data_IF_870623513715
#
_entry.id   IF_870623513715
#
_cell.length_a   1.000
_cell.length_b   1.000
_cell.length_c   1.000
_cell.angle_alpha   90.00
_cell.angle_beta   90.00
_cell.angle_gamma   90.00
#
_symmetry.space_group_name_H-M   'P 1'
#
loop_
_entity.id
_entity.type
_entity.pdbx_description
1 polymer ?
#
# COMPACT_ATOMS: atom_id res chain seq x y z
N UNK A 1 6.66 30.44 44.95
CA UNK A 1 6.06 28.99 44.09
C UNK A 1 4.93 28.13 45.11
N UNK A 2 3.51 28.84 44.71
CA UNK A 2 2.53 27.70 45.35
C UNK A 2 2.45 26.32 45.14
N UNK A 3 3.33 25.89 45.86
CA UNK A 3 2.94 24.07 45.37
C UNK A 3 1.89 23.83 45.82
N UNK A 4 0.77 23.49 44.40
CA UNK A 4 -0.99 23.20 44.07
C UNK A 4 -0.32 21.59 45.18
N UNK A 5 -0.77 21.44 46.90
CA UNK A 5 -0.87 20.32 47.29
C UNK A 5 -2.32 19.30 47.14
N UNK A 6 -1.91 19.32 45.86
CA UNK A 6 -3.00 18.12 45.29
C UNK A 6 -3.43 17.10 46.62
N UNK A 7 -4.72 16.68 46.48
CA UNK A 7 -4.82 15.77 47.93
C UNK A 7 -4.35 14.35 47.31
N UNK A 8 -3.46 13.83 48.10
CA UNK A 8 -3.12 12.34 47.25
C UNK A 8 -4.04 11.41 46.65
N UNK A 9 -5.89 11.35 46.82
CA UNK A 9 -6.68 10.85 46.08
C UNK A 9 -6.43 11.48 44.51
N UNK A 10 -6.66 12.87 44.14
CA UNK A 10 -6.27 13.36 43.15
C UNK A 10 -5.54 12.79 42.73
N UNK A 11 -4.19 12.93 43.11
CA UNK A 11 -2.97 12.04 42.42
C UNK A 11 -2.93 10.58 42.29
N UNK A 12 -3.74 9.76 43.00
CA UNK A 12 -4.13 8.28 42.39
C UNK A 12 -4.86 8.01 41.37
N UNK A 13 -5.68 8.97 41.65
CA UNK A 13 -7.08 9.25 40.09
C UNK A 13 -6.40 9.53 38.89
N UNK A 14 -5.72 10.45 38.73
CA UNK A 14 -4.86 10.85 37.50
C UNK A 14 -3.89 9.74 36.98
N UNK A 15 -3.01 9.05 38.02
CA UNK A 15 -2.53 7.91 37.73
C UNK A 15 -3.20 6.30 36.96
N UNK A 16 -4.29 6.29 37.82
CA UNK A 16 -4.88 5.40 37.35
C UNK A 16 -5.42 5.78 35.62
N UNK A 17 -6.02 6.93 34.96
CA UNK A 17 -6.58 7.97 34.02
C UNK A 17 -5.22 7.66 33.08
N UNK A 18 -4.42 8.07 33.60
CA UNK A 18 -3.13 7.68 32.93
C UNK A 18 -2.54 6.54 32.10
N UNK A 19 -3.00 5.25 33.08
CA UNK A 19 -2.33 4.32 32.81
C UNK A 19 -3.65 3.47 31.83
N UNK A 20 -5.06 3.70 32.31
CA UNK A 20 -6.02 2.88 30.88
C UNK A 20 -6.31 4.11 30.22
N UNK A 21 -5.65 5.23 29.91
CA UNK A 21 -5.00 6.05 28.55
C UNK A 21 -4.48 5.10 27.56
N UNK A 22 -3.09 5.01 28.27
CA UNK A 22 -2.19 3.98 27.66
C UNK A 22 -2.59 2.92 27.09
N UNK A 23 -3.34 1.81 28.25
CA UNK A 23 -3.69 0.89 27.51
C UNK A 23 -4.94 0.73 26.28
N UNK A 24 -5.49 1.97 26.49
CA UNK A 24 -6.65 2.45 25.48
C UNK A 24 -5.80 2.84 24.01
N UNK A 25 -4.72 3.82 24.06
CA UNK A 25 -3.75 3.62 23.13
C UNK A 25 -3.45 2.42 22.00
N UNK A 26 -3.05 1.62 22.90
CA UNK A 26 -2.01 0.65 22.98
C UNK A 26 -2.82 -0.49 22.04
N UNK A 27 -4.28 -0.36 22.11
CA UNK A 27 -5.40 -1.62 21.86
C UNK A 27 -5.99 -1.04 20.45
N UNK A 28 -6.05 0.82 20.24
CA UNK A 28 -6.03 1.24 19.24
C UNK A 28 -4.77 1.23 18.33
N UNK A 29 -3.46 1.39 18.44
CA UNK A 29 -2.34 1.56 17.77
C UNK A 29 -2.14 0.09 17.70
N UNK A 30 -2.26 -0.63 18.48
CA UNK A 30 -1.80 -2.21 18.00
C UNK A 30 -3.06 -2.72 16.72
N UNK A 31 -3.68 -2.49 16.65
CA UNK A 31 -4.37 -2.88 15.02
C UNK A 31 -4.67 -1.66 14.00
N UNK A 32 -3.45 -0.61 14.15
CA UNK A 32 -3.14 -0.22 12.90
C UNK A 32 -2.42 -0.89 12.09
N UNK A 33 -2.34 -2.63 11.74
CA UNK A 33 -1.41 -2.66 10.20
C UNK A 33 -1.87 -2.07 8.97
N UNK A 34 -0.71 -1.27 8.77
CA UNK A 34 -0.89 -0.15 7.61
C UNK A 34 -1.52 -1.62 6.62
N UNK A 35 -2.92 -0.90 5.81
CA UNK A 35 -2.95 -1.38 4.69
C UNK A 35 -2.43 -0.75 3.78
N UNK A 36 -1.39 -2.02 3.22
CA UNK A 36 -0.28 -1.89 2.20
C UNK A 36 -0.57 -1.85 0.98
N UNK A 37 -2.13 -2.63 0.65
CA UNK A 37 -2.22 -3.54 -0.46
C UNK A 37 -3.20 -2.98 -1.53
N UNK A 38 -4.32 -1.64 -1.26
CA UNK A 38 -4.79 -1.51 -2.26
C UNK A 38 -4.22 0.39 -2.55
N UNK A 39 -3.56 1.28 -2.35
CA UNK A 39 -2.95 1.89 -2.39
C UNK A 39 -1.91 1.88 -3.61
N UNK A 40 -1.12 0.90 -3.58
CA UNK A 40 -0.38 0.15 -4.18
C UNK A 40 -0.92 -0.17 -5.76
N UNK A 41 -1.29 -0.82 -5.67
CA UNK A 41 -1.75 -1.85 -6.82
C UNK A 41 -2.08 -0.46 -8.39
N UNK A 42 -3.28 0.69 -7.52
CA UNK A 42 -3.50 1.43 -9.06
C UNK A 42 -2.24 2.46 -9.25
N UNK A 43 -1.44 2.64 -7.96
CA UNK A 43 -0.23 3.46 -8.56
C UNK A 43 0.96 2.59 -9.65
N UNK A 44 1.27 1.29 -9.21
CA UNK A 44 1.80 0.18 -9.73
C UNK A 44 1.28 0.71 -11.34
N UNK A 45 -0.36 0.50 -11.27
CA UNK A 45 -0.93 0.35 -12.52
C UNK A 45 -0.53 1.61 -13.80
N UNK A 46 -1.08 3.43 -12.85
CA UNK A 46 -0.25 4.09 -13.88
C UNK A 46 1.04 4.49 -14.00
N UNK A 47 2.37 3.95 -12.93
CA UNK A 47 3.02 3.96 -13.89
C UNK A 47 3.79 3.09 -14.64
N UNK A 48 3.17 1.88 -14.40
CA UNK A 48 3.04 0.93 -15.86
C UNK A 48 2.83 1.55 -16.92
N UNK A 49 1.50 2.35 -17.26
CA UNK A 49 1.13 2.36 -18.01
C UNK A 49 2.12 4.04 -18.80
N UNK A 50 2.79 4.59 -17.72
CA UNK A 50 3.61 5.73 -18.29
C UNK A 50 4.63 4.99 -18.91
N UNK A 51 5.47 3.95 -18.40
CA UNK A 51 6.78 2.99 -18.71
C UNK A 51 6.05 2.41 -19.87
N UNK A 52 4.97 1.95 -20.43
CA UNK A 52 4.44 1.66 -21.78
C UNK A 52 4.55 2.56 -22.61
N UNK A 53 3.55 3.32 -22.32
CA UNK A 53 3.56 4.79 -23.53
C UNK A 53 4.84 5.05 -23.53
N UNK A 54 6.18 5.23 -23.02
CA UNK A 54 7.31 5.57 -23.15
C UNK A 54 8.31 4.80 -24.03
N UNK A 55 7.82 3.48 -23.90
CA UNK A 55 8.45 2.10 -24.95
C UNK A 55 7.17 2.15 -26.11
N UNK A 56 6.56 3.51 -26.54
CA UNK A 56 5.47 3.57 -27.69
C UNK A 56 4.50 2.17 -27.96
N UNK A 57 4.57 1.77 -26.46
CA UNK A 57 2.56 0.67 -26.73
C UNK A 57 3.32 -0.53 -27.49
N UNK A 58 4.80 -0.77 -27.23
CA UNK A 58 5.14 -2.35 -28.08
C UNK A 58 4.81 -3.27 -26.99
N UNK A 59 5.92 -3.25 -25.95
CA UNK A 59 5.24 -4.60 -25.15
C UNK A 59 4.98 -4.89 -23.69
N UNK A 60 3.90 -4.80 -23.12
CA UNK A 60 3.84 -5.19 -21.76
C UNK A 60 4.38 -6.30 -20.93
N UNK A 61 5.35 -6.84 -21.67
CA UNK A 61 5.85 -7.83 -21.13
C UNK A 61 7.30 -7.27 -20.58
N UNK A 62 7.59 -6.32 -21.26
CA UNK A 62 9.17 -5.80 -20.51
C UNK A 62 8.61 -4.79 -19.70
N UNK A 63 7.92 -4.46 -19.37
CA UNK A 63 7.73 -3.78 -18.74
C UNK A 63 7.74 -3.99 -17.24
N UNK A 64 8.98 -3.92 -16.34
CA UNK A 64 8.55 -4.18 -14.78
C UNK A 64 8.60 -3.28 -13.93
N UNK A 65 7.91 -3.33 -13.28
CA UNK A 65 7.35 -1.93 -11.87
C UNK A 65 8.26 -2.46 -10.93
N UNK A 66 9.07 -1.41 -11.11
CA UNK A 66 10.33 -1.63 -9.59
C UNK A 66 9.93 -1.79 -8.11
N UNK A 67 8.64 -1.24 -8.06
CA UNK A 67 8.31 -0.57 -6.70
C UNK A 67 7.02 -1.41 -6.27
N UNK A 68 6.61 -2.23 -7.08
CA UNK A 68 5.38 -2.90 -6.56
C UNK A 68 5.59 -4.88 -7.22
N UNK A 69 5.30 -5.50 -6.00
CA UNK A 69 5.56 -7.10 -5.90
C UNK A 69 4.24 -7.28 -6.61
N UNK A 70 3.74 -7.70 -7.79
CA UNK A 70 2.63 -8.32 -9.01
C UNK A 70 2.27 -9.69 -9.27
N UNK A 71 3.81 -10.56 -8.40
CA UNK A 71 3.72 -11.70 -8.34
C UNK A 71 3.79 -12.45 -7.27
N UNK A 72 3.20 -11.82 -6.31
CA UNK A 72 3.29 -12.30 -5.12
C UNK A 72 4.94 -13.08 -4.02
N UNK A 73 6.13 -12.93 -5.04
CA UNK A 73 7.31 -13.22 -4.06
C UNK A 73 7.66 -13.35 -3.17
N UNK A 74 7.51 -11.46 -2.96
CA UNK A 74 7.79 -10.67 -1.79
C UNK A 74 8.67 -9.94 -1.75
N UNK A 75 9.18 -9.62 -3.41
CA UNK A 75 10.27 -9.11 -3.89
C UNK A 75 9.82 -8.48 -4.87
N UNK A 76 9.88 -6.55 -4.55
CA UNK A 76 9.37 -5.82 -6.10
C UNK A 76 10.42 -5.15 -6.67
N UNK A 77 9.93 -5.36 -8.08
CA UNK A 77 11.06 -4.66 -8.98
C UNK A 77 11.71 -6.55 -9.50
N UNK A 78 11.17 -7.47 -9.75
CA UNK A 78 12.00 -8.33 -9.93
C UNK A 78 11.03 -8.83 -11.72
N UNK A 79 11.64 -9.72 -12.24
CA UNK A 79 11.43 -10.23 -13.73
C UNK A 79 10.27 -10.50 -13.69
N UNK A 80 9.26 -11.05 -12.60
CA UNK A 80 8.06 -11.28 -12.32
C UNK A 80 6.84 -10.34 -12.47
N UNK A 81 7.51 -9.20 -12.18
CA UNK A 81 6.60 -7.71 -11.40
C UNK A 81 6.51 -6.81 -12.96
N UNK A 82 5.65 -7.78 -14.02
CA UNK A 82 5.57 -7.30 -15.46
C UNK A 82 4.01 -6.35 -15.34
N UNK A 83 4.01 -5.65 -16.44
CA UNK A 83 2.87 -4.98 -16.37
C UNK A 83 1.78 -5.70 -16.80
N UNK A 84 2.01 -7.09 -17.52
CA UNK A 84 1.35 -8.19 -18.19
C UNK A 84 0.89 -8.65 -17.32
N UNK A 85 1.77 -8.93 -16.15
CA UNK A 85 0.85 -10.17 -15.06
C UNK A 85 -0.33 -9.51 -14.13
N UNK A 86 0.22 -7.91 -13.88
CA UNK A 86 -0.52 -6.94 -13.47
C UNK A 86 -1.71 -7.40 -14.15
N UNK A 87 -2.11 -6.97 -15.52
CA UNK A 87 -3.09 -6.74 -16.16
C UNK A 87 -4.14 -8.25 -16.00
N UNK A 88 -2.94 -9.77 -16.14
CA UNK A 88 -3.70 -10.36 -16.03
C UNK A 88 -4.58 -10.89 -14.55
N UNK A 89 -3.94 -10.36 -13.51
CA UNK A 89 -4.39 -9.87 -12.26
C UNK A 89 -5.51 -8.99 -12.22
N UNK A 90 -5.58 -7.94 -13.01
CA UNK A 90 -6.87 -7.53 -12.96
C UNK A 90 -8.06 -7.80 -13.82
N UNK A 91 -7.90 -8.35 -15.31
CA UNK A 91 -9.21 -8.91 -16.16
C UNK A 91 -8.97 -9.77 -16.37
N UNK A 92 -7.89 -11.20 -15.83
CA UNK A 92 -8.12 -12.82 -15.63
C UNK A 92 -7.38 -12.83 -17.00
N UNK A 93 -6.52 -14.54 -16.94
CA UNK A 93 -5.41 -14.94 -17.85
C UNK A 93 -5.75 -14.87 -19.18
N UNK A 94 -7.09 -14.35 -19.69
CA UNK A 94 -7.92 -14.16 -21.00
C UNK A 94 -7.46 -12.87 -21.98
N UNK A 95 -6.95 -12.25 -21.83
CA UNK A 95 -7.10 -10.61 -22.30
C UNK A 95 -5.80 -10.90 -23.59
N UNK A 96 -7.05 -10.93 -24.66
CA UNK A 96 -5.90 -10.48 -25.94
C UNK A 96 -5.99 -8.68 -25.54
N UNK A 97 -5.05 -7.54 -25.81
CA UNK A 97 -4.98 -6.50 -26.06
C UNK A 97 -4.77 -5.90 -24.59
N UNK A 98 -3.77 -6.49 -23.54
CA UNK A 98 -3.62 -5.94 -22.36
C UNK A 98 -3.69 -4.51 -22.48
N UNK A 99 -2.41 -4.22 -23.08
CA UNK A 99 -1.92 -3.06 -23.31
C UNK A 99 -3.17 -1.67 -23.56
N UNK A 100 -4.29 -1.90 -24.10
CA UNK A 100 -4.89 -1.53 -24.74
C UNK A 100 -6.41 -1.46 -23.96
N UNK A 101 -6.58 -2.61 -22.84
CA UNK A 101 -7.31 -2.78 -21.34
C UNK A 101 -7.22 -1.10 -20.31
N UNK A 102 -5.61 -1.64 -20.17
CA UNK A 102 -5.03 -1.67 -19.12
C UNK A 102 -4.60 0.13 -19.01
N UNK A 103 -4.57 0.43 -20.33
CA UNK A 103 -3.72 1.63 -20.81
C UNK A 103 -4.07 2.51 -21.81
N UNK A 104 -5.12 2.13 -21.89
CA UNK A 104 -5.56 2.77 -23.85
C UNK A 104 -4.86 2.68 -24.51
N UNK A 105 -3.79 2.39 -25.02
CA UNK A 105 -2.65 2.09 -25.69
C UNK A 105 -3.03 2.02 -27.18
N UNK A 106 -3.12 2.69 -28.44
CA UNK A 106 -3.56 2.26 -29.48
C UNK A 106 -2.78 1.39 -30.60
N UNK A 107 -3.51 0.22 -30.27
CA UNK A 107 -3.17 -0.88 -31.78
C UNK A 107 -1.93 -0.57 -32.41
#
# INVERSE_FOLDING_TARGET
MKGLSLPINAVVIILIVLIVLLAVSTMFLGVWEPQKDSFNIEMAKSRGCRLLEMDNCKDPSTIIINDFDVDGSGVAGDDGDTLELLCQNFFGSDIENCKTRICDCPE
#
